data_IF_253665651459
#
_entry.id   IF_253665651459
#
_cell.length_a   1.000
_cell.length_b   1.000
_cell.length_c   1.000
_cell.angle_alpha   90.00
_cell.angle_beta   90.00
_cell.angle_gamma   90.00
#
_symmetry.space_group_name_H-M   'P 1'
#
loop_
_entity.id
_entity.type
_entity.pdbx_description
1 polymer ?
#
# COMPACT_ATOMS: atom_id res chain seq x y z
N UNK A 1 10.32 2.00 36.87
CA UNK A 1 9.64 3.06 35.18
C UNK A 1 8.62 3.14 35.45
N UNK A 2 7.78 4.10 34.68
CA UNK A 2 6.30 4.79 35.00
C UNK A 2 5.45 4.03 33.71
N UNK A 3 4.47 3.20 33.52
CA UNK A 3 3.87 2.77 32.54
C UNK A 3 3.10 4.15 31.67
N UNK A 4 3.34 3.82 30.32
CA UNK A 4 2.91 4.68 29.33
C UNK A 4 1.61 3.92 28.69
N UNK A 5 0.55 4.67 28.14
CA UNK A 5 -0.71 4.08 28.00
C UNK A 5 -0.46 3.92 26.63
N UNK A 6 -0.83 2.71 25.59
CA UNK A 6 -0.79 2.90 24.10
C UNK A 6 -2.37 2.78 23.50
N UNK A 7 -2.28 3.76 22.94
CA UNK A 7 -3.54 3.95 22.17
C UNK A 7 -3.62 3.66 20.68
N UNK A 8 -4.67 2.97 20.71
CA UNK A 8 -5.08 2.35 18.96
C UNK A 8 -6.02 3.08 18.17
N UNK A 9 -5.50 4.14 17.14
CA UNK A 9 -6.81 5.16 16.39
C UNK A 9 -6.92 4.43 14.88
N UNK A 10 -6.72 3.03 14.84
CA UNK A 10 -6.96 2.54 13.82
C UNK A 10 -6.20 2.84 12.53
N UNK A 11 -6.49 2.74 11.47
CA UNK A 11 -5.56 2.71 10.02
C UNK A 11 -6.05 4.05 9.30
N UNK A 12 -5.29 4.40 8.99
CA UNK A 12 -5.64 5.69 8.02
C UNK A 12 -5.62 5.72 6.57
N UNK A 13 -6.49 6.20 5.83
CA UNK A 13 -7.35 5.68 4.23
C UNK A 13 -5.60 5.97 3.80
N UNK A 14 -6.32 4.46 2.87
CA UNK A 14 -4.54 4.05 2.18
C UNK A 14 -3.69 3.29 2.58
N UNK A 15 -4.17 3.32 3.83
CA UNK A 15 -3.00 1.85 4.64
C UNK A 15 -3.30 0.61 4.39
N UNK A 16 -2.28 -0.05 4.31
CA UNK A 16 -2.28 -1.83 4.66
C UNK A 16 -1.54 -2.03 5.96
N UNK A 17 -2.52 -2.89 6.80
CA UNK A 17 -1.96 -3.84 7.69
C UNK A 17 -1.25 -4.43 7.16
N UNK A 18 -1.04 -4.86 6.26
CA UNK A 18 0.26 -6.09 5.54
C UNK A 18 0.75 -5.52 4.69
N UNK A 19 2.07 -5.59 4.49
CA UNK A 19 2.52 -5.11 2.63
C UNK A 19 3.08 -6.71 2.53
N UNK A 20 2.58 -6.79 1.10
CA UNK A 20 3.18 -7.82 0.40
C UNK A 20 4.58 -7.77 0.08
N UNK A 21 5.54 -8.90 -0.03
CA UNK A 21 6.95 -8.81 -0.57
C UNK A 21 7.05 -8.69 -2.00
N UNK A 22 5.85 -9.31 -2.66
CA UNK A 22 5.99 -9.53 -4.30
C UNK A 22 4.60 -9.49 -4.21
N UNK A 23 4.05 -8.69 -5.64
CA UNK A 23 2.38 -8.82 -5.62
C UNK A 23 2.16 -10.40 -6.54
N UNK A 24 1.37 -11.17 -6.30
CA UNK A 24 0.81 -12.55 -7.47
C UNK A 24 0.95 -12.70 -8.72
N UNK A 25 0.91 -11.36 -9.14
CA UNK A 25 1.61 -11.29 -10.75
C UNK A 25 2.69 -11.21 -10.61
N UNK A 26 3.51 -10.58 -9.84
CA UNK A 26 4.92 -9.89 -10.45
C UNK A 26 6.13 -11.16 -10.11
N UNK A 27 6.74 -11.42 -11.81
CA UNK A 27 7.51 -12.05 -11.48
C UNK A 27 8.63 -11.76 -10.63
N UNK A 28 9.70 -12.68 -10.33
CA UNK A 28 11.22 -12.45 -9.98
C UNK A 28 12.10 -13.66 -10.19
N UNK A 29 13.17 -13.21 -10.27
CA UNK A 29 14.21 -14.58 -10.41
C UNK A 29 15.32 -14.03 -9.39
N UNK A 30 15.94 -15.22 -8.70
CA UNK A 30 17.01 -14.94 -8.06
C UNK A 30 18.45 -14.30 -8.36
N UNK A 31 18.84 -13.91 -7.83
CA UNK A 31 20.30 -13.25 -8.36
C UNK A 31 21.55 -14.00 -7.74
N UNK A 32 22.81 -14.09 -8.06
CA UNK A 32 24.02 -14.28 -7.40
C UNK A 32 23.85 -14.39 -6.06
N UNK A 33 23.67 -13.20 -5.44
CA UNK A 33 23.24 -13.11 -4.03
C UNK A 33 21.75 -13.58 -3.32
N UNK A 34 21.87 -14.51 -2.39
CA UNK A 34 20.85 -15.48 -1.83
C UNK A 34 19.99 -14.58 -1.37
N UNK A 35 19.91 -12.95 -0.99
CA UNK A 35 18.98 -12.78 -0.29
C UNK A 35 18.45 -11.54 -1.28
N UNK A 36 18.88 -11.18 -2.69
CA UNK A 36 18.65 -10.10 -4.04
C UNK A 36 17.68 -11.13 -4.77
N UNK A 37 16.50 -11.00 -5.64
CA UNK A 37 15.81 -10.68 -6.44
C UNK A 37 15.82 -10.04 -7.53
N UNK A 38 15.51 -10.33 -8.61
CA UNK A 38 14.84 -9.27 -9.54
C UNK A 38 13.97 -9.51 -10.07
N UNK A 39 12.99 -8.08 -10.01
CA UNK A 39 11.74 -8.20 -10.13
C UNK A 39 11.49 -7.96 -11.79
N UNK A 40 11.02 -8.51 -12.23
CA UNK A 40 10.41 -8.48 -14.06
C UNK A 40 9.68 -7.64 -13.74
N UNK A 41 9.58 -6.25 -14.34
CA UNK A 41 8.75 -5.15 -14.88
C UNK A 41 7.84 -5.39 -16.04
N UNK A 42 6.30 -4.94 -15.72
CA UNK A 42 5.64 -4.80 -17.03
C UNK A 42 6.05 -3.90 -18.11
N UNK A 43 6.16 -4.64 -18.95
CA UNK A 43 6.73 -3.31 -20.13
C UNK A 43 5.02 -2.45 -20.13
N UNK A 44 5.47 -1.06 -20.50
CA UNK A 44 4.79 -0.44 -20.37
C UNK A 44 4.90 0.34 -22.25
N UNK A 45 3.85 0.92 -22.74
CA UNK A 45 3.74 1.93 -23.81
C UNK A 45 4.06 3.06 -23.42
N UNK A 46 5.28 4.21 -23.64
CA UNK A 46 6.32 5.26 -23.69
C UNK A 46 5.51 6.26 -24.29
N UNK A 47 4.58 6.06 -25.22
CA UNK A 47 3.77 7.16 -25.76
C UNK A 47 2.92 7.27 -24.65
N UNK A 48 2.04 5.85 -24.29
CA UNK A 48 1.02 5.80 -23.67
C UNK A 48 1.30 6.70 -22.50
N UNK A 49 2.55 6.74 -21.29
CA UNK A 49 2.95 6.75 -20.39
C UNK A 49 2.90 8.85 -20.57
N UNK A 50 3.48 9.21 -21.64
CA UNK A 50 3.94 10.76 -21.58
C UNK A 50 2.42 11.24 -21.79
N UNK A 51 1.61 10.27 -22.83
CA UNK A 51 0.10 11.04 -22.70
C UNK A 51 -0.29 10.98 -21.80
N UNK A 52 -0.22 9.80 -20.74
CA UNK A 52 -1.24 9.94 -19.43
C UNK A 52 -0.46 10.63 -18.42
N UNK A 53 0.76 11.06 -18.77
CA UNK A 53 1.52 11.85 -17.55
C UNK A 53 1.42 13.52 -17.92
N UNK A 54 1.38 13.88 -19.10
CA UNK A 54 0.49 15.15 -19.26
C UNK A 54 -1.28 15.29 -19.14
N UNK A 55 -2.15 14.54 -19.17
CA UNK A 55 -3.12 14.45 -18.74
C UNK A 55 -3.04 14.66 -16.78
N UNK A 56 -2.40 14.04 -16.29
CA UNK A 56 -2.59 14.11 -15.05
C UNK A 56 -1.78 15.77 -14.71
N UNK A 57 -0.61 16.01 -15.57
CA UNK A 57 -0.35 17.64 -15.32
C UNK A 57 -1.53 18.63 -15.41
N UNK A 58 -2.16 18.64 -16.64
CA UNK A 58 -3.41 19.02 -16.93
C UNK A 58 -4.38 18.98 -15.57
N UNK A 59 -4.93 17.94 -15.03
CA UNK A 59 -5.91 17.75 -13.87
C UNK A 59 -5.28 17.93 -12.88
N UNK A 60 -4.16 17.55 -12.63
CA UNK A 60 -3.44 18.48 -10.55
C UNK A 60 -3.53 20.03 -11.26
N UNK A 61 -3.42 20.66 -12.25
CA UNK A 61 -3.79 22.30 -12.35
C UNK A 61 -4.82 22.88 -11.98
N UNK A 62 -5.46 22.04 -12.77
CA UNK A 62 -7.13 22.21 -12.24
C UNK A 62 -7.90 21.78 -11.65
N UNK A 63 -7.15 20.67 -10.60
CA UNK A 63 -7.87 20.16 -9.20
C UNK A 63 -8.97 19.30 -9.87
N UNK A 64 -8.69 18.83 -10.42
CA UNK A 64 -9.87 17.70 -11.30
C UNK A 64 -9.81 16.15 -10.93
N UNK A 65 -9.79 16.52 -9.48
CA UNK A 65 -9.45 14.72 -8.89
C UNK A 65 -9.74 13.81 -9.88
N UNK A 66 -11.27 13.73 -10.35
CA UNK A 66 -11.70 12.60 -11.32
C UNK A 66 -10.97 12.33 -12.30
N UNK A 67 -10.87 12.92 -12.82
CA UNK A 67 -9.17 12.87 -13.91
C UNK A 67 -8.32 12.11 -13.89
N UNK A 68 -7.57 13.20 -12.66
CA UNK A 68 -6.76 12.56 -11.83
C UNK A 68 -6.63 10.82 -11.39
N UNK A 69 -8.48 10.38 -11.01
CA UNK A 69 -8.22 9.33 -10.70
C UNK A 69 -8.75 8.31 -12.13
N UNK A 70 -9.04 8.69 -13.20
CA UNK A 70 -9.05 8.09 -14.38
C UNK A 70 -8.17 7.56 -15.11
N UNK A 71 -6.81 8.75 -14.57
CA UNK A 71 -5.00 9.05 -15.24
C UNK A 71 -4.80 7.74 -14.88
N UNK A 72 -4.75 7.18 -13.36
CA UNK A 72 -4.05 6.38 -12.47
C UNK A 72 -4.88 5.15 -12.30
N UNK A 73 -5.91 4.95 -12.75
CA UNK A 73 -6.73 3.60 -13.25
C UNK A 73 -6.04 3.11 -14.93
N UNK A 74 -5.98 4.18 -15.48
CA UNK A 74 -5.55 4.16 -16.98
C UNK A 74 -4.05 3.21 -16.45
N UNK A 75 -2.87 3.82 -16.21
CA UNK A 75 -1.51 3.72 -15.89
C UNK A 75 -1.53 2.27 -14.65
N UNK A 76 -2.52 2.14 -13.43
CA UNK A 76 -2.35 0.82 -13.21
C UNK A 76 -3.31 0.58 -12.65
N UNK A 77 -4.61 -0.22 -13.13
CA UNK A 77 -5.15 -1.00 -13.48
C UNK A 77 -5.86 -1.67 -12.03
N UNK A 78 -4.89 -2.30 -11.33
CA UNK A 78 -5.06 -2.98 -10.14
C UNK A 78 -4.90 -2.25 -8.87
N UNK A 79 -4.73 -0.46 -9.27
CA UNK A 79 -5.07 -0.03 -8.34
C UNK A 79 -5.87 0.53 -7.30
N UNK A 80 -6.64 -0.18 -6.10
CA UNK A 80 -7.62 0.06 -5.17
C UNK A 80 -7.22 1.36 -4.86
N UNK A 81 -7.74 1.83 -5.05
CA UNK A 81 -7.96 3.91 -4.50
C UNK A 81 -8.59 4.01 -3.47
N UNK A 82 -9.86 3.37 -3.52
CA UNK A 82 -10.61 2.70 -2.23
C UNK A 82 -9.89 1.62 -1.52
N UNK A 83 -9.31 1.86 -0.48
CA UNK A 83 -8.91 0.81 0.36
C UNK A 83 -10.24 1.09 1.32
N UNK A 84 -11.13 0.28 1.32
CA UNK A 84 -12.11 0.18 2.36
C UNK A 84 -11.51 -0.36 3.28
N UNK A 85 -11.44 0.73 4.08
CA UNK A 85 -11.07 0.88 5.64
C UNK A 85 -11.73 -0.43 6.55
N UNK A 86 -10.92 -1.28 6.66
CA UNK A 86 -11.37 -2.85 6.92
C UNK A 86 -10.69 -2.13 8.56
N UNK A 87 -12.21 -1.92 9.18
CA UNK A 87 -12.39 -1.56 10.59
C UNK A 87 -11.26 -2.21 11.54
N UNK A 88 -10.78 -1.43 11.76
CA UNK A 88 -9.37 -2.60 12.53
C UNK A 88 -9.61 -3.25 13.37
N UNK A 89 -9.06 -4.73 13.15
CA UNK A 89 -9.50 -5.55 14.03
C UNK A 89 -8.28 -4.81 15.46
N UNK A 90 -9.61 -4.83 16.67
CA UNK A 90 -8.68 -4.38 17.65
C UNK A 90 -8.07 -6.05 18.18
N UNK A 91 -6.79 -6.16 18.44
CA UNK A 91 -6.50 -7.69 19.25
C UNK A 91 -6.04 -7.25 20.52
N UNK A 92 -6.75 -7.93 21.31
CA UNK A 92 -6.19 -7.91 22.40
C UNK A 92 -5.41 -8.53 22.97
N UNK A 93 -4.57 -7.83 23.22
CA UNK A 93 -3.35 -8.48 24.38
C UNK A 93 -4.02 -8.77 25.68
N UNK A 94 -4.41 -10.16 25.38
CA UNK A 94 -4.47 -10.94 27.33
C UNK A 94 -3.27 -11.00 27.54
N UNK A 95 -2.89 -10.29 28.23
CA UNK A 95 -1.37 -10.29 29.86
C UNK A 95 -1.72 -11.96 30.59
N UNK A 96 -1.50 -12.69 30.06
CA UNK A 96 -1.13 -14.06 30.41
C UNK A 96 -1.08 -13.56 32.17
N UNK A 97 -2.11 -14.08 32.83
CA UNK A 97 -2.44 -14.15 34.32
C UNK A 97 -1.65 -15.52 34.54
N UNK A 98 0.02 -14.88 34.61
CA UNK A 98 0.96 -15.36 36.07
C UNK A 98 0.75 -14.56 36.64
N UNK A 99 0.04 -15.27 37.93
CA UNK A 99 -0.21 -15.03 38.80
C UNK A 99 1.13 -13.97 39.97
N UNK A 100 0.57 -13.27 40.48
CA UNK A 100 1.17 -13.16 41.66
C UNK A 100 0.08 -12.54 43.09
N UNK A 101 0.36 -13.72 43.19
CA UNK A 101 -0.49 -13.48 45.08
C UNK A 101 0.32 -13.39 45.96
N UNK A 102 0.72 -11.91 47.06
CA UNK A 102 1.25 -11.87 47.89
C UNK A 102 0.49 -10.76 48.22
#
# INVERSE_FOLDING_TARGET
>A
GRDIAIVYTGLRPGEKLFEELFHPQENYAPTTHAKLYLAEPRQVSTDLLDAQLARAGEAVISFDEPALQRVLQALMPSLDWVHNAQPGTVVPFLRGDSGDSA
#
